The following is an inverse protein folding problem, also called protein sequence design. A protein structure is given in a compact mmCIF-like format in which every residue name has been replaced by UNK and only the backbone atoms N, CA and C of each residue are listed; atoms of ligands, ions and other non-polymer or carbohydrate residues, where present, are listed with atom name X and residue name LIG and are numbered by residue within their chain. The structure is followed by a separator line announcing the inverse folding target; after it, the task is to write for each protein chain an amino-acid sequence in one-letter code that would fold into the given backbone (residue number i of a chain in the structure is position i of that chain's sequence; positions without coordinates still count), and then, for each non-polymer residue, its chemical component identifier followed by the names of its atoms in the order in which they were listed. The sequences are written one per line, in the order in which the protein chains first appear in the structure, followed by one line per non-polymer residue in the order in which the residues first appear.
data_IF_017264277067
#
_entry.id   IF_017264277067
#
_cell.length_a   1.000
_cell.length_b   1.000
_cell.length_c   1.000
_cell.angle_alpha   90.00
_cell.angle_beta   90.00
_cell.angle_gamma   90.00
#
_symmetry.space_group_name_H-M   'P 1'
#
loop_
_entity.id
_entity.type
_entity.pdbx_description
1 polymer ?
#
# COMPACT_ATOMS: atom_id res chain seq x y z
N UNK A 1 34.41 32.92 4.70
CA UNK A 1 33.33 34.19 5.29
C UNK A 1 32.14 34.03 4.01
N UNK A 2 32.18 34.77 3.21
CA UNK A 2 30.92 35.12 2.18
C UNK A 2 30.54 34.06 1.80
N UNK A 3 30.77 32.46 2.04
CA UNK A 3 30.26 31.41 1.38
C UNK A 3 29.48 30.94 2.03
N UNK A 4 29.97 30.60 3.58
CA UNK A 4 29.44 30.15 4.76
C UNK A 4 27.61 31.06 5.33
N UNK A 5 27.61 32.17 4.66
CA UNK A 5 26.19 33.38 5.17
C UNK A 5 25.51 33.04 3.75
N UNK A 6 25.82 32.22 2.52
CA UNK A 6 24.87 32.13 1.73
C UNK A 6 24.09 30.51 2.16
N UNK A 7 24.91 29.90 2.41
CA UNK A 7 24.25 28.40 2.62
C UNK A 7 23.71 28.34 4.02
N UNK A 8 24.12 29.71 4.74
CA UNK A 8 22.74 29.66 6.05
C UNK A 8 21.69 29.92 5.34
N UNK A 9 21.54 31.47 4.58
CA UNK A 9 20.03 32.00 4.34
C UNK A 9 19.11 30.73 3.19
N UNK A 10 19.97 29.81 2.16
CA UNK A 10 19.26 29.06 1.89
C UNK A 10 18.80 27.66 2.67
N UNK A 11 19.69 27.09 3.96
CA UNK A 11 18.80 26.48 4.69
C UNK A 11 17.71 27.53 5.23
N UNK A 12 17.65 28.26 5.82
CA UNK A 12 15.99 28.84 6.37
C UNK A 12 15.26 28.97 5.37
N UNK A 13 15.51 29.47 4.52
CA UNK A 13 14.56 29.33 3.32
C UNK A 13 13.92 27.87 2.98
N UNK A 14 14.66 27.19 3.01
CA UNK A 14 14.18 25.77 2.99
C UNK A 14 13.53 24.90 3.88
N UNK A 15 13.65 25.46 5.17
CA UNK A 15 13.35 25.15 6.88
C UNK A 15 11.65 26.04 6.47
N UNK A 16 11.66 27.82 6.19
CA UNK A 16 10.66 28.24 6.39
C UNK A 16 9.55 27.41 4.83
N UNK A 17 9.80 26.99 4.21
CA UNK A 17 8.78 26.53 3.20
C UNK A 17 8.62 24.54 3.16
N UNK A 18 9.02 24.47 4.56
CA UNK A 18 8.64 22.94 4.82
C UNK A 18 7.37 23.74 5.98
N UNK A 19 7.98 24.72 7.24
CA UNK A 19 6.96 24.88 8.06
C UNK A 19 5.95 25.20 7.29
N UNK A 20 5.41 26.04 6.16
CA UNK A 20 4.15 26.20 5.62
C UNK A 20 3.42 25.48 4.48
N UNK A 21 3.78 24.31 4.62
CA UNK A 21 3.60 22.91 4.36
C UNK A 21 2.65 21.72 5.17
N UNK A 22 3.11 22.30 6.60
CA UNK A 22 1.78 21.45 7.68
C UNK A 22 0.71 22.40 7.70
N UNK A 23 0.19 22.44 6.32
CA UNK A 23 -1.01 22.56 6.00
C UNK A 23 -2.35 22.42 7.13
N UNK A 24 -2.57 23.61 7.90
CA UNK A 24 -3.52 23.91 8.78
C UNK A 24 -4.33 22.57 8.11
N UNK A 25 -4.74 21.94 8.85
CA UNK A 25 -5.84 20.49 9.12
C UNK A 25 -7.01 21.34 8.97
N UNK A 26 -7.24 21.55 7.83
CA UNK A 26 -8.99 22.02 7.83
C UNK A 26 -9.34 21.65 8.19
N UNK A 27 -10.58 22.46 10.20
CA UNK A 27 -11.33 21.79 11.13
C UNK A 27 -12.03 21.78 10.16
N UNK A 28 -12.82 20.02 9.60
CA UNK A 28 -13.74 19.59 8.99
C UNK A 28 -14.78 20.25 9.89
N UNK A 29 -16.16 19.76 9.03
CA UNK A 29 -17.74 19.31 9.52
C UNK A 29 -17.45 18.60 10.70
N UNK A 30 -17.69 18.80 12.44
CA UNK A 30 -17.76 17.40 13.37
C UNK A 30 -18.08 18.33 14.55
N UNK A 31 -18.41 17.61 15.67
CA UNK A 31 -18.42 17.54 17.16
C UNK A 31 -17.49 17.37 17.61
N UNK A 32 -17.32 17.97 19.02
CA UNK A 32 -16.81 17.66 20.35
C UNK A 32 -17.55 16.94 20.98
N UNK A 33 -17.35 15.63 21.76
CA UNK A 33 -18.25 14.77 22.78
C UNK A 33 -17.16 14.05 23.72
N UNK A 34 -17.72 13.80 24.60
CA UNK A 34 -17.22 12.89 25.52
C UNK A 34 -17.98 11.83 26.02
N UNK A 35 -17.39 11.17 25.78
CA UNK A 35 -18.28 9.59 26.61
C UNK A 35 -17.65 9.68 27.94
N UNK A 36 -16.57 9.49 28.13
CA UNK A 36 -15.83 9.68 29.55
C UNK A 36 -17.00 10.35 30.25
N UNK A 37 -17.41 11.91 30.06
CA UNK A 37 -18.32 12.89 30.60
C UNK A 37 -19.49 12.05 31.44
N UNK A 38 -20.01 11.59 29.85
CA UNK A 38 -21.66 10.86 29.83
C UNK A 38 -22.07 9.82 30.27
N UNK A 39 -20.66 8.47 30.55
CA UNK A 39 -20.71 7.47 31.33
C UNK A 39 -21.60 7.05 32.37
N UNK A 40 -21.81 8.02 33.37
CA UNK A 40 -22.60 7.63 34.57
C UNK A 40 -23.69 8.44 34.09
N UNK A 41 -24.08 9.18 33.42
CA UNK A 41 -25.07 10.24 33.29
C UNK A 41 -26.47 9.27 32.36
N UNK A 42 -26.12 8.50 31.34
CA UNK A 42 -27.02 8.25 30.45
C UNK A 42 -26.27 6.63 30.06
N UNK A 43 -27.10 5.65 29.94
CA UNK A 43 -26.82 4.86 29.62
C UNK A 43 -26.95 4.85 27.69
N UNK A 44 -25.90 3.66 27.15
CA UNK A 44 -25.78 3.97 25.88
C UNK A 44 -26.87 3.85 24.85
N UNK A 45 -27.75 2.99 25.08
CA UNK A 45 -28.59 2.88 24.23
C UNK A 45 -30.21 4.78 24.27
N UNK A 46 -29.99 4.94 25.15
CA UNK A 46 -30.12 6.20 25.43
C UNK A 46 -30.07 7.17 24.34
N UNK A 47 -28.22 7.70 24.47
CA UNK A 47 -28.23 8.15 22.80
C UNK A 47 -28.02 7.69 21.68
N UNK A 48 -28.30 6.15 21.80
CA UNK A 48 -27.78 5.33 20.17
C UNK A 48 -28.94 4.61 20.66
N UNK A 49 -29.87 4.87 19.89
CA UNK A 49 -31.70 4.35 19.61
C UNK A 49 -31.47 3.77 18.76
N UNK A 50 -30.57 3.09 17.89
CA UNK A 50 -30.63 1.91 17.06
C UNK A 50 -31.61 2.08 15.69
N UNK A 51 -31.84 3.48 14.94
CA UNK A 51 -32.88 3.27 14.23
C UNK A 51 -32.34 2.77 12.73
N UNK A 52 -32.90 1.73 12.32
CA UNK A 52 -32.39 1.65 10.77
C UNK A 52 -30.93 0.86 10.69
N UNK A 53 -31.08 0.25 11.74
CA UNK A 53 -29.27 -0.58 11.28
C UNK A 53 -28.53 0.19 12.04
N UNK A 54 -28.81 1.05 12.43
CA UNK A 54 -27.66 1.99 12.45
C UNK A 54 -27.65 2.58 14.43
N UNK A 55 -26.49 2.41 14.61
CA UNK A 55 -26.40 3.14 16.21
C UNK A 55 -26.42 4.71 16.26
N UNK A 56 -26.34 5.67 15.26
CA UNK A 56 -25.93 6.87 15.18
C UNK A 56 -26.75 7.94 15.94
N UNK A 57 -26.30 8.46 16.43
CA UNK A 57 -27.01 9.19 17.33
C UNK A 57 -26.94 10.91 16.63
N UNK A 58 -28.34 11.23 17.22
CA UNK A 58 -29.05 12.74 16.36
C UNK A 58 -28.94 13.86 17.32
N UNK A 59 -29.17 15.03 17.36
CA UNK A 59 -29.24 16.04 18.29
C UNK A 59 -30.44 15.78 18.98
N UNK A 60 -31.41 15.03 18.47
CA UNK A 60 -32.35 14.49 19.59
C UNK A 60 -32.38 14.20 21.06
N UNK A 61 -31.54 13.21 21.13
CA UNK A 61 -31.01 13.00 22.74
C UNK A 61 -30.49 13.64 23.42
N UNK A 62 -29.47 14.58 22.40
CA UNK A 62 -29.12 15.64 23.29
C UNK A 62 -29.84 16.61 24.15
N UNK A 63 -31.11 17.05 23.19
CA UNK A 63 -32.04 17.83 23.77
C UNK A 63 -32.76 17.27 25.14
N UNK A 64 -32.55 16.28 25.13
CA UNK A 64 -33.51 15.64 26.64
C UNK A 64 -32.68 15.53 27.77
N UNK A 65 -31.44 16.41 27.87
CA UNK A 65 -30.77 16.77 28.94
C UNK A 65 -30.08 18.46 28.67
N UNK A 66 -29.76 18.78 27.46
CA UNK A 66 -29.50 20.45 27.20
C UNK A 66 -30.34 21.25 26.64
N UNK A 67 -30.52 22.08 27.44
CA UNK A 67 -31.35 23.39 26.29
C UNK A 67 -30.70 23.93 25.03
N UNK A 68 -30.96 22.96 23.89
CA UNK A 68 -30.50 23.72 22.48
C UNK A 68 -31.84 24.05 21.70
N UNK A 69 -31.05 25.39 21.32
CA UNK A 69 -32.43 25.95 20.39
C UNK A 69 -31.83 26.21 19.23
N UNK A 70 -31.77 24.93 18.21
CA UNK A 70 -31.71 24.89 16.66
C UNK A 70 -32.40 26.03 15.90
N UNK A 71 -33.89 26.38 16.35
CA UNK A 71 -34.13 27.60 15.75
C UNK A 71 -33.42 28.88 15.95
N UNK A 72 -32.36 28.91 16.83
CA UNK A 72 -31.46 30.36 16.94
C UNK A 72 -30.00 30.07 17.50
N UNK A 73 -29.38 29.57 16.37
CA UNK A 73 -28.47 28.82 16.57
C UNK A 73 -27.08 30.57 17.40
N UNK A 74 -26.79 29.74 17.96
CA UNK A 74 -25.82 30.74 18.68
C UNK A 74 -24.19 30.90 18.89
N UNK A 75 -23.26 31.37 19.58
CA UNK A 75 -21.96 30.75 19.60
C UNK A 75 -21.83 30.09 20.51
N UNK A 76 -22.72 29.35 21.43
CA UNK A 76 -22.89 28.48 22.17
C UNK A 76 -23.28 27.20 21.65
N UNK A 77 -23.64 26.65 20.44
CA UNK A 77 -23.47 25.67 19.41
C UNK A 77 -21.73 25.51 19.36
N UNK A 78 -20.85 26.00 19.45
CA UNK A 78 -19.75 25.76 19.64
C UNK A 78 -18.90 25.17 20.76
N UNK A 79 -19.86 24.74 21.78
CA UNK A 79 -19.24 24.00 22.74
C UNK A 79 -19.37 22.44 22.17
N UNK A 80 -20.30 22.38 21.31
CA UNK A 80 -20.06 21.15 20.64
C UNK A 80 -19.91 21.16 19.18
N UNK A 81 -19.73 21.66 18.55
CA UNK A 81 -20.01 22.09 17.12
C UNK A 81 -18.47 22.81 16.98
N UNK A 82 -17.89 21.73 15.64
CA UNK A 82 -16.15 22.49 15.67
C UNK A 82 -16.23 23.72 14.36
N UNK A 83 -17.44 23.42 13.87
CA UNK A 83 -17.46 24.65 12.67
C UNK A 83 -18.55 25.34 13.33
N UNK A 84 -18.83 26.75 12.79
CA UNK A 84 -20.33 27.69 13.15
C UNK A 84 -20.11 28.97 12.68
N UNK A 85 -21.81 29.89 12.58
CA UNK A 85 -21.67 30.78 12.35
C UNK A 85 -21.63 30.94 10.92
N UNK A 86 -20.49 31.37 10.07
CA UNK A 86 -19.90 31.82 8.44
C UNK A 86 -20.12 30.59 7.72
N UNK A 87 -19.93 29.10 8.44
CA UNK A 87 -19.52 27.89 8.07
C UNK A 87 -20.69 27.18 8.04
N UNK A 88 -21.40 27.16 8.91
CA UNK A 88 -22.74 26.18 9.69
C UNK A 88 -22.22 25.36 10.61
N UNK A 89 -23.27 24.64 11.22
CA UNK A 89 -23.20 24.04 12.54
C UNK A 89 -22.71 22.24 11.59
N UNK A 90 -22.57 22.24 10.55
CA UNK A 90 -22.28 20.92 10.08
C UNK A 90 -21.71 20.16 10.67
N UNK A 91 -22.11 18.28 10.60
CA UNK A 91 -21.23 17.56 11.14
C UNK A 91 -21.23 16.28 10.05
N UNK A 92 -19.97 16.08 10.14
CA UNK A 92 -19.63 14.63 9.11
C UNK A 92 -20.29 13.24 9.53
N UNK A 93 -21.34 13.55 9.08
CA UNK A 93 -22.29 11.82 9.16
C UNK A 93 -21.63 10.61 8.54
N UNK A 94 -20.13 10.96 7.26
CA UNK A 94 -20.56 10.15 6.59
C UNK A 94 -19.58 8.86 7.21
N UNK A 95 -19.80 7.51 6.88
CA UNK A 95 -19.30 6.24 6.93
C UNK A 95 -17.23 6.31 6.47
N UNK A 96 -16.91 6.12 7.65
CA UNK A 96 -15.22 6.48 7.52
C UNK A 96 -14.99 5.44 6.25
N UNK A 97 -14.03 6.02 5.21
CA UNK A 97 -13.74 5.34 3.57
C UNK A 97 -13.18 3.97 3.96
N UNK A 98 -12.62 3.61 4.55
CA UNK A 98 -12.13 2.53 5.27
C UNK A 98 -13.21 1.16 5.60
N UNK A 99 -14.13 1.74 5.68
CA UNK A 99 -15.61 0.91 5.62
C UNK A 99 -16.59 1.02 4.76
N UNK A 100 -16.14 1.94 4.00
CA UNK A 100 -17.37 2.00 2.86
C UNK A 100 -17.81 0.58 1.97
N UNK A 101 -17.13 -0.34 2.24
CA UNK A 101 -17.59 -1.93 1.21
C UNK A 101 -17.74 -2.98 2.58
N UNK A 102 -18.03 -2.57 4.22
CA UNK A 102 -18.38 -3.37 4.76
C UNK A 102 -19.98 -2.99 5.15
N UNK A 103 -20.22 -4.33 5.24
CA UNK A 103 -21.99 -3.97 5.63
C UNK A 103 -22.02 -4.73 7.22
N UNK A 104 -22.83 -3.84 8.10
CA UNK A 104 -22.98 -4.74 9.55
C UNK A 104 -24.44 -3.69 9.97
N UNK A 105 -25.26 -5.17 10.46
CA UNK A 105 -26.54 -4.57 11.05
C UNK A 105 -25.98 -4.35 12.58
N UNK A 106 -26.44 -3.81 13.98
CA UNK A 106 -26.66 -3.79 14.96
C UNK A 106 -27.71 -4.46 15.33
N UNK A 107 -29.23 -4.64 14.68
CA UNK A 107 -30.51 -5.13 14.84
C UNK A 107 -29.88 -7.12 15.68
N UNK A 108 -28.83 -7.55 14.44
CA UNK A 108 -28.82 -8.59 14.33
C UNK A 108 -27.90 -9.06 15.18
N UNK A 109 -27.03 -7.94 16.05
CA UNK A 109 -26.46 -8.36 16.67
C UNK A 109 -26.70 -7.67 18.79
N UNK A 110 -27.96 -7.96 18.71
CA UNK A 110 -28.67 -6.85 19.84
C UNK A 110 -28.26 -7.70 21.31
N UNK A 111 -27.93 -9.16 21.22
CA UNK A 111 -27.45 -9.95 22.18
C UNK A 111 -25.94 -10.27 22.36
N UNK A 112 -25.08 -9.27 21.55
CA UNK A 112 -23.50 -8.90 22.00
C UNK A 112 -23.61 -7.49 23.11
N UNK A 113 -22.24 -8.05 23.78
CA UNK A 113 -22.27 -6.58 24.73
C UNK A 113 -21.52 -5.11 23.77
N UNK A 114 -22.12 -4.22 23.59
CA UNK A 114 -21.54 -3.34 22.89
C UNK A 114 -19.71 -2.88 23.16
N UNK A 115 -19.23 -3.65 24.31
CA UNK A 115 -18.04 -3.25 24.39
C UNK A 115 -16.73 -4.46 23.67
N UNK A 116 -18.03 -5.81 23.59
CA UNK A 116 -17.00 -6.53 22.92
C UNK A 116 -16.74 -6.44 21.56
N UNK A 117 -17.46 -5.23 20.65
CA UNK A 117 -16.91 -4.72 19.67
C UNK A 117 -16.28 -3.62 19.74
N UNK A 118 -16.47 -2.22 20.54
CA UNK A 118 -16.06 -0.90 20.76
C UNK A 118 -15.41 -0.76 22.00
N UNK A 119 -15.03 -1.77 22.44
CA UNK A 119 -13.96 -2.14 23.68
C UNK A 119 -14.40 -1.15 24.61
N UNK A 120 -13.26 -0.05 25.31
CA UNK A 120 -13.51 0.46 26.60
C UNK A 120 -14.14 2.16 25.86
N UNK A 121 -15.00 2.50 24.48
CA UNK A 121 -15.76 3.55 24.58
C UNK A 121 -16.00 4.19 25.71
N UNK A 122 -16.51 3.87 26.47
CA UNK A 122 -17.33 4.74 27.74
C UNK A 122 -16.27 5.53 28.42
N UNK A 123 -14.25 5.47 27.95
CA UNK A 123 -13.77 6.27 29.00
C UNK A 123 -13.19 6.99 27.83
N UNK A 124 -13.64 7.03 27.03
CA UNK A 124 -12.96 8.26 25.40
C UNK A 124 -13.48 9.50 25.70
N UNK A 125 -12.50 10.42 25.77
CA UNK A 125 -12.82 12.32 26.10
C UNK A 125 -13.00 12.48 24.91
N UNK A 126 -13.22 11.91 23.72
CA UNK A 126 -13.40 12.58 22.25
C UNK A 126 -13.89 11.76 21.30
N UNK A 127 -14.35 11.88 20.08
CA UNK A 127 -14.90 11.10 19.47
C UNK A 127 -13.59 10.32 18.57
N UNK A 128 -13.61 9.31 18.08
CA UNK A 128 -12.53 8.46 17.72
C UNK A 128 -12.89 7.24 16.84
N UNK A 129 -12.66 7.03 15.65
CA UNK A 129 -12.21 5.61 14.98
C UNK A 129 -11.56 4.95 15.16
N UNK A 130 -10.93 4.82 16.50
CA UNK A 130 -10.14 3.97 17.35
C UNK A 130 -10.64 2.58 18.07
N UNK A 131 -12.20 3.53 17.86
CA UNK A 131 -13.08 2.59 18.89
C UNK A 131 -14.34 1.85 18.14
N UNK A 132 -13.66 2.05 16.56
CA UNK A 132 -14.74 1.10 15.66
C UNK A 132 -14.06 -0.24 15.51
N UNK A 133 -14.92 -0.89 15.26
CA UNK A 133 -14.47 -3.12 15.60
C UNK A 133 -13.56 -2.74 14.29
N UNK A 134 -12.43 -3.99 13.93
CA UNK A 134 -11.67 -4.24 13.03
C UNK A 134 -11.82 -5.53 12.41
N UNK A 135 -12.00 -5.37 11.84
CA UNK A 135 -12.11 -7.45 11.11
C UNK A 135 -11.68 -8.61 12.21
N UNK A 136 -10.59 -8.49 12.59
CA UNK A 136 -9.94 -9.43 14.35
C UNK A 136 -11.20 -9.13 14.81
N UNK A 137 -11.89 -8.35 15.14
CA UNK A 137 -13.02 -8.05 16.56
C UNK A 137 -14.28 -8.87 15.70
N UNK A 138 -14.66 -8.74 14.53
CA UNK A 138 -15.33 -9.42 14.15
C UNK A 138 -15.67 -11.36 13.72
N UNK A 139 -14.28 -12.06 13.85
CA UNK A 139 -13.37 -12.90 12.99
C UNK A 139 -13.80 -13.73 14.63
N UNK A 140 -13.58 -12.96 16.12
CA UNK A 140 -13.45 -14.03 17.27
C UNK A 140 -15.09 -14.56 17.37
N UNK A 141 -15.99 -14.12 16.59
CA UNK A 141 -17.34 -15.04 16.31
C UNK A 141 -17.82 -15.38 14.98
N UNK A 142 -17.43 -14.18 13.98
CA UNK A 142 -17.03 -14.61 12.45
C UNK A 142 -15.79 -15.53 11.80
N UNK A 143 -16.09 -16.94 12.66
CA UNK A 143 -14.93 -18.02 12.38
C UNK A 143 -15.17 -19.05 11.91
N UNK A 144 -16.27 -19.42 10.97
CA UNK A 144 -17.20 -20.54 10.40
C UNK A 144 -17.38 -21.49 11.66
N UNK A 145 -17.33 -21.57 12.78
CA UNK A 145 -17.71 -22.53 13.70
C UNK A 145 -19.27 -21.82 14.66
N UNK A 146 -19.14 -20.60 14.92
CA UNK A 146 -20.16 -19.45 15.60
C UNK A 146 -21.22 -18.73 15.01
N UNK A 147 -20.06 -17.88 13.76
CA UNK A 147 -21.18 -17.36 12.52
C UNK A 147 -20.68 -17.86 11.44
N UNK A 148 -20.96 -17.20 10.41
CA UNK A 148 -20.55 -17.85 8.73
C UNK A 148 -19.29 -16.30 8.49
N UNK A 149 -18.26 -16.94 8.15
CA UNK A 149 -17.15 -16.51 8.27
C UNK A 149 -16.24 -15.82 6.87
N UNK A 150 -17.36 -16.28 5.80
CA UNK A 150 -17.06 -16.26 4.30
C UNK A 150 -17.09 -14.36 4.00
N UNK A 151 -16.82 -14.06 2.88
CA UNK A 151 -15.83 -13.02 2.66
C UNK A 151 -17.36 -11.70 2.76
N UNK A 152 -18.31 -12.51 1.88
CA UNK A 152 -19.75 -11.45 1.39
C UNK A 152 -20.74 -11.61 2.49
N UNK A 153 -20.39 -12.10 4.05
CA UNK A 153 -21.27 -11.99 4.95
C UNK A 153 -21.18 -10.31 5.32
N UNK A 154 -19.57 -9.83 4.99
CA UNK A 154 -19.54 -8.74 5.57
C UNK A 154 -19.01 -7.50 4.68
N UNK A 155 -18.64 -8.22 3.16
CA UNK A 155 -18.33 -7.29 2.48
C UNK A 155 -19.04 -7.06 1.31
N UNK A 156 -19.62 -6.06 0.38
CA UNK A 156 -20.77 -5.75 -0.86
C UNK A 156 -19.42 -6.16 -1.82
N UNK A 157 -18.51 -5.62 -1.98
CA UNK A 157 -17.44 -5.67 -2.96
C UNK A 157 -16.55 -6.48 -3.43
N UNK A 158 -15.84 -6.81 -1.88
CA UNK A 158 -14.69 -8.06 -1.66
C UNK A 158 -15.21 -9.60 -1.82
N UNK A 159 -14.77 -10.48 -2.61
CA UNK A 159 -15.60 -12.07 -2.80
C UNK A 159 -13.78 -12.54 -2.91
N UNK A 160 -14.04 -13.86 -2.48
CA UNK A 160 -13.16 -14.49 -2.88
C UNK A 160 -13.04 -15.13 -4.14
N UNK A 161 -11.84 -15.52 -4.72
CA UNK A 161 -11.56 -15.33 -5.84
C UNK A 161 -11.81 -14.65 -6.78
N UNK A 162 -11.96 -13.52 -6.31
CA UNK A 162 -12.21 -12.27 -7.51
C UNK A 162 -10.84 -11.45 -7.03
N UNK A 163 -10.47 -10.91 -8.11
CA UNK A 163 -9.12 -9.61 -8.12
C UNK A 163 -10.15 -8.28 -7.10
N UNK A 164 -9.46 -7.89 -6.02
CA UNK A 164 -9.99 -6.55 -5.74
C UNK A 164 -9.23 -5.41 -6.25
N UNK A 165 -10.39 -4.30 -6.64
CA UNK A 165 -10.01 -3.04 -7.17
C UNK A 165 -9.04 -2.47 -6.44
N UNK A 166 -8.15 -2.80 -5.32
CA UNK A 166 -7.03 -2.53 -5.25
C UNK A 166 -5.79 -2.54 -6.32
N UNK A 167 -5.85 -3.98 -6.60
CA UNK A 167 -5.11 -4.68 -7.59
C UNK A 167 -4.75 -3.76 -8.66
N UNK A 168 -4.88 -2.69 -8.80
CA UNK A 168 -4.46 -1.70 -9.99
C UNK A 168 -3.01 -2.32 -10.77
N UNK A 169 -3.06 -1.48 -12.09
CA UNK A 169 -1.74 -1.34 -12.43
C UNK A 169 -0.52 -0.54 -11.68
N UNK A 170 -1.02 0.46 -11.17
CA UNK A 170 0.04 1.02 -9.89
C UNK A 170 0.39 0.30 -9.19
N UNK A 171 -0.73 -0.39 -8.32
CA UNK A 171 -0.41 -1.14 -7.32
C UNK A 171 1.06 -2.11 -7.53
N UNK A 172 0.37 -2.95 -8.40
CA UNK A 172 1.73 -3.64 -9.61
C UNK A 172 2.88 -3.40 -9.38
N UNK A 173 2.93 -1.72 -9.60
CA UNK A 173 4.47 -1.34 -9.43
C UNK A 173 4.68 -0.61 -8.40
N UNK A 174 4.23 -0.47 -7.02
CA UNK A 174 4.56 0.08 -5.76
C UNK A 174 3.99 -0.85 -4.34
N UNK A 175 3.71 -1.74 -4.36
CA UNK A 175 3.00 -2.93 -3.35
C UNK A 175 3.98 -3.69 -2.42
N UNK A 176 5.31 -3.40 -2.72
CA UNK A 176 6.65 -3.57 -2.01
C UNK A 176 6.61 -2.59 -0.89
N UNK A 177 5.87 -1.43 -1.17
CA UNK A 177 5.36 -0.43 0.13
C UNK A 177 4.09 -0.82 1.18
N UNK A 178 3.36 -1.87 0.91
CA UNK A 178 2.66 -2.37 1.48
C UNK A 178 2.75 -2.87 2.46
N UNK A 179 1.77 -3.35 3.64
CA UNK A 179 2.08 -4.43 4.55
C UNK A 179 1.72 -5.96 3.86
N UNK A 180 2.58 -6.68 4.29
CA UNK A 180 2.41 -8.03 3.54
C UNK A 180 1.45 -8.68 4.08
N UNK A 181 1.27 -8.62 5.84
CA UNK A 181 0.37 -9.02 6.65
C UNK A 181 -1.09 -9.10 5.95
N UNK A 182 -1.53 -7.97 5.19
CA UNK A 182 -2.61 -7.75 4.70
C UNK A 182 -2.59 -8.18 3.15
N UNK A 183 -2.10 -9.20 2.79
CA UNK A 183 -2.04 -9.96 1.53
C UNK A 183 -2.85 -11.26 1.87
N UNK A 184 -2.36 -11.85 3.22
CA UNK A 184 -2.90 -13.21 3.53
C UNK A 184 -4.44 -13.27 3.94
N UNK A 185 -4.79 -11.89 3.88
CA UNK A 185 -6.49 -12.40 4.48
C UNK A 185 -7.04 -12.49 3.00
N UNK A 186 -6.59 -12.52 1.60
CA UNK A 186 -7.06 -12.64 0.43
C UNK A 186 -6.43 -14.61 -0.57
N UNK A 187 -4.66 -14.03 0.06
CA UNK A 187 -4.06 -14.93 -0.38
C UNK A 187 -3.44 -16.26 0.50
N UNK A 188 -4.22 -17.89 0.62
CA UNK A 188 -3.75 -18.70 1.22
C UNK A 188 -2.50 -19.13 0.07
N UNK A 189 -1.63 -19.93 1.53
CA UNK A 189 -0.67 -21.15 0.93
C UNK A 189 0.56 -20.58 0.77
N UNK A 190 1.17 -21.38 0.04
CA UNK A 190 2.90 -21.45 0.59
C UNK A 190 3.73 -20.34 0.21
N UNK A 191 3.63 -19.80 -1.20
CA UNK A 191 3.92 -18.81 -1.94
C UNK A 191 2.99 -17.81 -3.10
N UNK A 192 2.12 -17.28 -2.28
CA UNK A 192 1.33 -16.11 -3.26
C UNK A 192 1.90 -15.08 -3.97
N UNK A 193 2.94 -14.65 -3.25
CA UNK A 193 3.86 -13.47 -3.86
C UNK A 193 4.50 -14.44 -5.51
N UNK A 194 4.90 -15.60 -5.49
CA UNK A 194 5.59 -16.09 -6.54
C UNK A 194 4.02 -16.53 -7.73
N UNK A 195 3.18 -16.82 -7.33
CA UNK A 195 1.88 -17.22 -7.95
C UNK A 195 1.93 -16.04 -9.18
N UNK A 196 2.09 -14.54 -8.94
CA UNK A 196 2.04 -13.59 -9.75
C UNK A 196 3.11 -13.41 -10.29
N UNK A 197 4.24 -13.14 -9.52
CA UNK A 197 5.70 -13.02 -9.39
C UNK A 197 6.43 -13.84 -11.09
N UNK A 198 5.79 -15.04 -10.79
CA UNK A 198 6.24 -16.37 -11.94
C UNK A 198 5.76 -16.10 -13.33
N UNK A 199 4.30 -14.95 -13.22
CA UNK A 199 3.85 -14.79 -14.82
C UNK A 199 4.40 -13.80 -14.81
N UNK A 200 4.83 -12.60 -14.08
CA UNK A 200 4.99 -11.27 -14.23
C UNK A 200 6.39 -11.20 -15.09
N UNK A 201 6.96 -10.57 -15.77
CA UNK A 201 8.35 -10.28 -16.48
C UNK A 201 8.22 -9.03 -15.81
N UNK A 202 9.95 -9.53 -15.56
CA UNK A 202 10.77 -8.12 -14.40
C UNK A 202 10.74 -7.06 -15.65
N UNK A 203 10.52 -5.61 -15.09
CA UNK A 203 10.68 -4.50 -15.94
C UNK A 203 12.41 -4.54 -16.70
N UNK A 204 13.30 -5.29 -15.96
CA UNK A 204 14.91 -4.98 -16.15
C UNK A 204 14.63 -5.61 -17.50
N UNK A 205 14.10 -7.00 -17.60
CA UNK A 205 14.25 -8.08 -19.06
C UNK A 205 13.48 -6.90 -20.29
N UNK A 206 14.19 -6.18 -20.52
CA UNK A 206 14.45 -5.54 -21.87
C UNK A 206 15.18 -6.13 -23.15
N UNK A 207 15.35 -6.00 -24.36
CA UNK A 207 16.22 -5.78 -25.15
C UNK A 207 17.61 -5.61 -24.80
N UNK A 208 17.41 -4.80 -23.87
CA UNK A 208 19.15 -3.71 -24.10
C UNK A 208 19.47 -5.05 -22.70
N UNK A 209 18.97 -5.30 -21.90
CA UNK A 209 19.71 -5.99 -20.36
C UNK A 209 19.91 -7.23 -21.14
N UNK A 210 18.96 -7.95 -22.22
CA UNK A 210 19.10 -9.65 -22.51
C UNK A 210 20.58 -8.91 -23.41
N UNK A 211 20.74 -8.41 -24.42
CA UNK A 211 21.60 -8.25 -25.46
C UNK A 211 23.24 -7.43 -24.48
N UNK A 212 23.15 -7.01 -23.41
CA UNK A 212 24.15 -6.34 -22.88
C UNK A 212 24.70 -5.93 -20.82
N UNK A 213 23.35 -6.39 -20.41
CA UNK A 213 23.22 -6.12 -18.90
C UNK A 213 23.01 -7.39 -18.71
N UNK A 214 22.51 -8.95 -18.89
CA UNK A 214 22.35 -10.00 -18.20
C UNK A 214 23.29 -10.44 -17.16
N UNK A 215 24.63 -10.52 -18.71
CA UNK A 215 25.62 -11.29 -17.92
C UNK A 215 26.66 -10.67 -16.51
N UNK A 216 26.92 -9.41 -16.27
CA UNK A 216 27.16 -8.82 -15.15
C UNK A 216 26.19 -9.10 -14.25
N UNK A 217 24.66 -8.93 -14.33
CA UNK A 217 23.74 -9.31 -13.09
C UNK A 217 24.14 -10.85 -13.00
N UNK A 218 24.34 -11.67 -13.85
CA UNK A 218 24.52 -13.42 -13.57
C UNK A 218 25.88 -13.50 -13.10
N UNK A 219 26.80 -12.76 -13.01
CA UNK A 219 28.11 -12.66 -12.77
C UNK A 219 28.29 -12.00 -10.90
N UNK A 220 27.34 -11.54 -10.91
CA UNK A 220 26.86 -10.90 -9.24
C UNK A 220 26.21 -11.80 -8.69
N UNK A 221 25.15 -12.72 -9.69
CA UNK A 221 24.20 -13.58 -8.72
C UNK A 221 23.66 -13.89 -9.64
N UNK A 222 23.37 -15.20 -10.20
CA UNK A 222 23.10 -15.96 -10.70
C UNK A 222 22.02 -16.90 -9.92
N UNK A 223 21.67 -16.59 -9.15
CA UNK A 223 20.88 -17.38 -8.14
C UNK A 223 19.60 -16.67 -8.10
N UNK A 224 19.58 -15.76 -8.17
CA UNK A 224 18.10 -14.56 -8.15
C UNK A 224 17.41 -14.92 -9.58
N UNK A 225 18.36 -15.42 -10.71
CA UNK A 225 17.61 -16.06 -11.69
C UNK A 225 16.99 -16.98 -11.83
N UNK A 226 17.33 -18.19 -10.75
CA UNK A 226 16.49 -19.22 -10.50
C UNK A 226 15.41 -19.70 -9.79
N UNK A 227 15.06 -18.34 -9.42
CA UNK A 227 13.87 -18.17 -8.96
C UNK A 227 12.17 -18.20 -10.01
N UNK A 228 12.84 -17.84 -10.77
CA UNK A 228 11.81 -18.11 -11.93
C UNK A 228 12.60 -18.55 -13.21
N UNK A 229 13.50 -18.37 -13.37
CA UNK A 229 14.13 -19.68 -14.50
C UNK A 229 15.13 -20.88 -14.23
N UNK A 230 14.94 -21.84 -15.06
CA UNK A 230 15.95 -23.33 -14.45
C UNK A 230 17.13 -23.28 -15.21
N UNK A 231 18.18 -24.09 -14.89
CA UNK A 231 19.67 -23.53 -15.48
C UNK A 231 19.65 -24.04 -17.07
N UNK A 232 18.74 -25.08 -17.81
CA UNK A 232 18.60 -25.11 -18.77
C UNK A 232 18.41 -23.57 -19.72
N UNK A 233 17.86 -22.63 -19.31
CA UNK A 233 17.69 -21.34 -20.17
C UNK A 233 19.12 -20.53 -19.79
N UNK A 234 19.65 -20.75 -19.07
CA UNK A 234 21.13 -20.34 -19.27
C UNK A 234 21.73 -21.29 -20.57
N UNK A 235 22.12 -22.23 -20.22
CA UNK A 235 22.28 -23.29 -21.29
C UNK A 235 21.74 -23.50 -22.85
N UNK A 236 20.57 -22.54 -22.74
CA UNK A 236 19.66 -23.11 -24.75
C UNK A 236 20.22 -21.78 -25.60
N UNK A 237 20.75 -20.59 -24.11
CA UNK A 237 20.67 -19.29 -24.95
C UNK A 237 22.74 -19.29 -25.36
N UNK A 238 23.40 -19.70 -24.14
CA UNK A 238 24.44 -19.58 -24.65
C UNK A 238 24.77 -21.02 -25.26
N UNK A 239 24.00 -21.76 -25.48
CA UNK A 239 24.70 -22.76 -26.35
C UNK A 239 24.67 -22.52 -28.19
N UNK A 240 24.30 -21.25 -28.08
CA UNK A 240 23.77 -20.59 -29.70
C UNK A 240 24.90 -19.34 -29.69
N UNK A 241 25.36 -18.83 -30.70
CA UNK A 241 26.34 -18.39 -30.63
C UNK A 241 25.19 -16.64 -30.63
N UNK A 242 25.80 -15.68 -29.60
CA UNK A 242 24.97 -14.31 -29.91
C UNK A 242 25.19 -13.70 -31.44
N UNK A 243 24.10 -13.00 -31.48
CA UNK A 243 24.64 -12.48 -32.76
C UNK A 243 24.97 -11.01 -32.41
N UNK A 244 25.74 -10.62 -31.72
CA UNK A 244 26.94 -9.76 -31.02
C UNK A 244 27.90 -9.53 -32.14
N UNK A 245 28.32 -10.23 -32.98
CA UNK A 245 29.29 -10.03 -34.06
C UNK A 245 29.10 -9.99 -35.49
N UNK A 246 27.48 -9.01 -35.57
CA UNK A 246 26.86 -9.42 -37.24
C UNK A 246 26.78 -7.63 -37.57
N UNK A 247 27.24 -7.50 -39.11
CA UNK A 247 27.73 -8.49 -39.92
C UNK A 247 29.27 -8.88 -39.42
N UNK A 248 30.24 -9.64 -39.45
CA UNK A 248 30.92 -9.98 -39.30
C UNK A 248 32.77 -9.09 -39.18
N UNK A 249 32.39 -8.96 -40.50
CA UNK A 249 33.29 -7.96 -41.22
C UNK A 249 33.49 -6.74 -40.58
N UNK A 250 32.50 -6.09 -40.55
CA UNK A 250 32.16 -4.55 -39.90
C UNK A 250 32.48 -4.66 -38.71
N UNK A 251 32.24 -5.84 -37.37
CA UNK A 251 32.34 -6.15 -36.59
C UNK A 251 33.96 -6.04 -36.04
N UNK A 252 34.97 -6.90 -36.83
CA UNK A 252 36.00 -7.42 -37.03
C UNK A 252 36.77 -5.80 -37.15
N UNK A 253 36.26 -4.99 -38.10
CA UNK A 253 36.71 -4.01 -38.59
C UNK A 253 37.16 -3.00 -37.31
N UNK A 254 36.00 -2.86 -36.26
CA UNK A 254 35.53 -1.52 -35.97
C UNK A 254 35.29 -1.79 -34.44
N UNK A 255 35.05 -2.93 -33.80
CA UNK A 255 34.31 -3.35 -32.70
C UNK A 255 34.95 -4.46 -31.89
N UNK A 256 35.47 -5.21 -32.60
CA UNK A 256 36.03 -6.62 -32.25
C UNK A 256 37.57 -6.12 -31.72
N UNK A 257 37.79 -5.57 -31.88
CA UNK A 257 39.71 -4.88 -30.81
C UNK A 257 39.24 -4.02 -29.43
N UNK A 258 37.37 -3.02 -29.65
CA UNK A 258 37.48 -2.43 -28.53
C UNK A 258 36.75 -3.38 -27.41
N UNK A 259 36.04 -4.12 -27.82
CA UNK A 259 35.06 -5.16 -26.87
C UNK A 259 36.25 -5.99 -26.34
N UNK A 260 36.87 -6.55 -27.04
CA UNK A 260 38.42 -7.90 -26.79
C UNK A 260 39.24 -6.85 -25.55
N UNK A 261 39.24 -5.15 -25.86
CA UNK A 261 40.15 -4.67 -25.00
C UNK A 261 39.36 -4.36 -23.24
N UNK A 262 38.16 -4.50 -23.69
CA UNK A 262 37.47 -3.89 -21.85
C UNK A 262 37.06 -5.35 -21.22
N UNK A 263 36.89 -6.58 -22.06
CA UNK A 263 36.53 -7.79 -22.01
C UNK A 263 36.91 -8.83 -22.36
N UNK A 264 37.97 -9.44 -22.48
CA UNK A 264 38.85 -10.47 -23.83
C UNK A 264 38.47 -11.90 -23.58
N UNK A 265 37.96 -12.11 -22.01
CA UNK A 265 37.33 -13.41 -21.35
C UNK A 265 36.10 -13.86 -21.56
N UNK A 266 35.06 -12.56 -21.87
CA UNK A 266 33.86 -12.80 -22.76
C UNK A 266 33.97 -13.25 -23.98
N UNK A 267 35.01 -13.15 -24.51
CA UNK A 267 34.72 -14.36 -25.59
C UNK A 267 35.27 -15.68 -25.48
N UNK A 268 35.71 -16.05 -24.51
CA UNK A 268 36.14 -17.81 -24.37
C UNK A 268 34.80 -18.61 -24.05
N UNK A 269 33.76 -17.89 -24.09
CA UNK A 269 32.70 -18.12 -23.33
C UNK A 269 31.40 -18.99 -24.45
N UNK A 270 31.90 -18.86 -25.71
CA UNK A 270 31.57 -19.31 -26.99
C UNK A 270 33.05 -20.04 -27.83
N UNK A 271 33.99 -18.76 -27.86
CA UNK A 271 34.84 -19.56 -28.79
C UNK A 271 35.81 -20.00 -27.91
N UNK A 272 37.30 -21.11 -28.29
CA UNK A 272 38.30 -21.33 -27.88
C UNK A 272 39.84 -20.45 -27.93
N UNK A 273 40.66 -20.52 -27.70
CA UNK A 273 41.84 -19.67 -27.80
C UNK A 273 42.35 -20.21 -28.80
N UNK A 274 42.09 -21.62 -29.38
CA UNK A 274 42.48 -22.89 -30.26
C UNK A 274 41.96 -22.49 -31.45
N UNK A 275 41.09 -21.84 -31.65
CA UNK A 275 40.84 -21.71 -32.67
C UNK A 275 41.00 -20.78 -34.11
N UNK A 276 40.87 -21.16 -35.19
CA UNK A 276 41.68 -20.96 -36.61
C UNK A 276 41.19 -19.26 -37.25
N UNK A 277 40.32 -19.09 -36.54
CA UNK A 277 39.59 -17.38 -36.65
C UNK A 277 40.72 -16.51 -35.37
N UNK A 278 40.60 -16.97 -34.43
CA UNK A 278 41.19 -16.29 -33.36
C UNK A 278 42.90 -16.51 -33.62
N UNK A 279 43.73 -17.59 -34.04
CA UNK A 279 44.93 -17.60 -34.29
C UNK A 279 45.31 -16.86 -36.06
N UNK A 280 44.57 -16.58 -36.62
CA UNK A 280 45.09 -16.61 -37.80
C UNK A 280 45.80 -14.65 -37.47
N UNK A 281 45.19 -14.13 -36.20
CA UNK A 281 45.48 -12.79 -36.39
C UNK A 281 46.15 -12.27 -35.23
N UNK A 282 45.52 -13.59 -33.55
CA UNK A 282 46.74 -13.24 -32.49
C UNK A 282 47.32 -14.42 -32.31
N UNK A 283 48.69 -14.06 -33.09
CA UNK A 283 49.44 -15.51 -33.03
C UNK A 283 51.05 -15.65 -32.10
N UNK A 284 50.94 -14.16 -31.15
CA UNK A 284 51.45 -14.37 -29.83
C UNK A 284 50.75 -14.14 -28.65
N UNK A 285 49.30 -14.84 -28.76
CA UNK A 285 48.59 -14.72 -27.73
C UNK A 285 47.74 -13.80 -27.69
N UNK A 286 46.63 -13.29 -27.01
CA UNK A 286 45.64 -12.75 -26.99
C UNK A 286 45.59 -11.31 -26.02
#
# INVERSE_FOLDING_TARGET
MKTLIKNFIALSLLAALTLFLSGCKEMGAGITFSHDLHRGEAECAQCHPGNEGSMRTTMEPCKECHDIDEANPSEECLMCHLIGKDKGYAVNAAKPASYADVTFDHEVHEDADCKDCHGEVSTSKALSAAFLPTMQTCQKCHNGDDAPAGCTTCHSEIKQGEKPKSHTALWAKSHDMSDESSCGYCHEGADPCMSCHRTTKPSTHTAGWKLRGHGLEATLDSDGCSECHVATYCSDCHANATRNHRPLNGWIANGHGIEGSLDSDGCFVCHTSMESSCRGCHTAGF
#
